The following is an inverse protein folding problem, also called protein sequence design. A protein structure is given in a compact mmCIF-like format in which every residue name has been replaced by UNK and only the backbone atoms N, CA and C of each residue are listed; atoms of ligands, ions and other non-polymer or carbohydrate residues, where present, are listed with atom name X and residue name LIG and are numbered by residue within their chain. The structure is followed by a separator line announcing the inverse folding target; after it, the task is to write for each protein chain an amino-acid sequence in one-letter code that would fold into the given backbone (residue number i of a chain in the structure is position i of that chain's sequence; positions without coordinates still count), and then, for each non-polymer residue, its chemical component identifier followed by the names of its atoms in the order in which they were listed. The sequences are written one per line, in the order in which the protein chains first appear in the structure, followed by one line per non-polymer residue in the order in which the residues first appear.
data_IF_994230440679
#
_entry.id   IF_994230440679
#
_cell.length_a   1.000
_cell.length_b   1.000
_cell.length_c   1.000
_cell.angle_alpha   90.00
_cell.angle_beta   90.00
_cell.angle_gamma   90.00
#
_symmetry.space_group_name_H-M   'P 1'
#
loop_
_entity.id
_entity.type
_entity.pdbx_description
1 polymer ?
#
# COMPACT_ATOMS: atom_id res chain seq x y z
N UNK A 1 28.40 3.25 13.00
CA UNK A 1 28.46 4.83 13.01
C UNK A 1 27.70 5.71 11.97
N UNK A 2 27.05 5.52 10.53
CA UNK A 2 26.53 5.60 9.52
C UNK A 2 24.98 5.96 9.76
N UNK A 3 24.60 4.75 10.49
CA UNK A 3 23.26 4.55 10.61
C UNK A 3 22.51 5.95 12.04
N UNK A 4 23.32 5.90 12.99
CA UNK A 4 23.33 6.49 14.07
C UNK A 4 23.55 8.12 13.64
N UNK A 5 24.11 8.12 12.47
CA UNK A 5 24.55 9.77 11.69
C UNK A 5 23.39 9.99 11.55
N UNK A 6 22.54 9.44 10.67
CA UNK A 6 21.34 9.26 9.50
C UNK A 6 19.95 9.25 10.45
N UNK A 7 20.16 8.40 11.62
CA UNK A 7 18.63 8.49 12.71
C UNK A 7 18.87 10.37 13.10
N UNK A 8 19.88 10.99 13.90
CA UNK A 8 20.40 11.82 14.37
C UNK A 8 20.04 12.98 13.90
N UNK A 9 20.16 13.07 11.83
CA UNK A 9 19.73 13.98 11.24
C UNK A 9 17.75 13.95 11.03
N UNK A 10 17.54 12.58 10.80
CA UNK A 10 16.39 12.60 10.76
C UNK A 10 15.29 12.97 12.18
N UNK A 11 16.02 12.65 13.37
CA UNK A 11 15.67 13.46 14.41
C UNK A 11 15.68 15.05 14.06
N UNK A 12 16.60 15.69 13.99
CA UNK A 12 16.66 17.07 13.63
C UNK A 12 15.55 17.62 12.54
N UNK A 13 15.17 16.71 11.69
CA UNK A 13 14.02 17.25 10.58
C UNK A 13 12.65 16.99 11.47
N UNK A 14 12.63 16.06 12.18
CA UNK A 14 11.07 16.15 12.93
C UNK A 14 11.14 17.14 13.77
N UNK A 15 12.44 17.31 14.81
CA UNK A 15 12.13 18.93 15.74
C UNK A 15 11.48 20.16 14.96
N UNK A 16 12.39 20.43 13.81
CA UNK A 16 12.06 21.15 12.52
C UNK A 16 10.57 21.31 12.28
N UNK A 17 10.31 19.99 11.65
CA UNK A 17 8.83 20.48 11.03
C UNK A 17 7.52 20.28 12.64
N UNK A 18 8.19 19.57 13.67
CA UNK A 18 7.43 19.96 14.73
C UNK A 18 7.22 21.43 15.12
N UNK A 19 8.01 22.36 14.64
CA UNK A 19 8.47 23.85 15.43
C UNK A 19 7.53 24.47 14.29
N UNK A 20 7.41 24.02 13.00
CA UNK A 20 6.86 24.19 11.67
C UNK A 20 5.06 24.28 11.92
N UNK A 21 5.02 23.18 12.51
CA UNK A 21 3.75 22.94 12.93
C UNK A 21 3.00 23.39 14.11
N UNK A 22 3.94 24.45 15.17
CA UNK A 22 3.45 24.93 16.35
C UNK A 22 3.09 26.38 16.01
N UNK A 23 3.85 26.63 14.78
CA UNK A 23 3.26 28.08 14.20
C UNK A 23 2.36 28.17 13.35
N UNK A 24 2.53 27.05 12.23
CA UNK A 24 1.57 27.10 11.15
C UNK A 24 0.39 26.47 11.21
N UNK A 25 0.25 25.51 12.09
CA UNK A 25 -1.02 24.44 12.60
C UNK A 25 -0.75 23.16 11.74
N UNK A 26 -1.41 22.57 12.02
CA UNK A 26 -1.25 20.93 11.55
C UNK A 26 -1.69 21.22 10.09
N UNK A 27 -0.56 20.93 9.17
CA UNK A 27 -0.89 20.66 7.84
C UNK A 27 -0.41 19.51 7.25
N UNK A 28 -1.34 19.38 6.14
CA UNK A 28 -1.01 17.66 5.46
C UNK A 28 0.28 17.35 5.28
N UNK A 29 0.92 18.10 4.32
CA UNK A 29 2.01 17.94 3.97
C UNK A 29 3.59 17.81 4.86
N UNK A 30 3.57 18.52 6.35
CA UNK A 30 4.03 18.27 7.44
C UNK A 30 3.68 16.76 8.13
N UNK A 31 2.87 16.05 8.43
CA UNK A 31 1.89 15.24 8.92
C UNK A 31 2.58 14.35 7.93
N UNK A 32 2.56 14.60 6.57
CA UNK A 32 2.73 13.24 5.63
C UNK A 32 4.27 13.55 5.73
N UNK A 33 5.58 14.46 5.65
CA UNK A 33 6.39 14.23 5.65
C UNK A 33 7.51 13.46 7.45
N UNK A 34 6.78 13.70 8.27
CA UNK A 34 6.86 13.29 9.61
C UNK A 34 6.33 12.14 9.89
N UNK A 35 5.34 11.17 9.36
CA UNK A 35 5.00 10.25 8.64
C UNK A 35 5.98 9.04 8.11
N UNK A 36 6.33 10.07 7.11
CA UNK A 36 7.68 9.55 6.79
C UNK A 36 8.67 8.68 6.91
N UNK A 37 9.40 9.82 8.06
CA UNK A 37 10.28 9.97 9.07
C UNK A 37 10.08 8.92 9.87
N UNK A 38 9.06 8.98 10.33
CA UNK A 38 8.50 8.26 11.94
C UNK A 38 9.64 6.79 11.01
N UNK A 39 8.49 6.34 10.08
CA UNK A 39 8.78 5.11 9.31
C UNK A 39 10.03 4.28 8.98
N UNK A 40 11.03 5.35 8.50
CA UNK A 40 12.47 5.14 8.38
C UNK A 40 13.31 5.16 9.77
N UNK A 41 12.39 5.99 10.67
CA UNK A 41 13.08 5.94 12.26
C UNK A 41 12.69 4.31 12.26
N UNK A 42 11.74 3.59 12.55
CA UNK A 42 11.44 2.44 12.37
C UNK A 42 10.48 2.45 13.65
N UNK A 43 9.58 3.85 13.70
CA UNK A 43 8.83 4.15 14.71
C UNK A 43 7.48 4.04 14.55
N UNK A 44 6.97 2.57 14.12
CA UNK A 44 5.66 2.76 14.23
C UNK A 44 4.14 3.59 14.77
N UNK A 45 4.55 3.88 16.17
CA UNK A 45 3.04 3.97 16.93
C UNK A 45 3.29 5.59 17.03
N UNK A 46 4.27 6.57 16.02
CA UNK A 46 4.73 7.84 15.93
C UNK A 46 3.68 7.91 14.27
N UNK A 47 4.47 6.95 13.85
CA UNK A 47 3.91 7.38 12.50
C UNK A 47 2.51 7.19 12.11
N UNK A 48 1.91 6.50 13.10
CA UNK A 48 0.10 5.64 13.44
C UNK A 48 -0.43 7.28 13.43
N UNK A 49 0.32 8.25 14.54
CA UNK A 49 -0.03 8.86 15.35
C UNK A 49 -0.66 10.48 14.47
N UNK A 50 0.57 10.62 13.40
CA UNK A 50 0.84 11.54 12.14
C UNK A 50 -0.49 11.10 11.26
N UNK A 51 -0.62 9.90 11.14
CA UNK A 51 -2.17 9.23 9.99
C UNK A 51 -3.37 9.42 10.87
N UNK A 52 -3.66 8.97 11.86
CA UNK A 52 -4.21 9.36 12.77
C UNK A 52 -4.88 10.68 12.88
N UNK A 53 -4.18 11.64 12.87
CA UNK A 53 -4.22 13.19 13.21
C UNK A 53 -4.88 14.01 11.85
N UNK A 54 -4.01 13.04 10.12
CA UNK A 54 -4.74 13.61 9.02
C UNK A 54 -6.12 12.96 9.02
N UNK A 55 -6.17 11.53 9.43
CA UNK A 55 -7.34 11.18 8.92
C UNK A 55 -8.66 11.60 9.86
N UNK A 56 -8.21 12.30 10.98
CA UNK A 56 -9.16 13.10 11.67
C UNK A 56 -9.63 14.59 11.10
N UNK A 57 -8.62 14.77 10.70
CA UNK A 57 -8.70 16.52 9.96
C UNK A 57 -9.62 16.66 8.67
N UNK A 58 -9.38 15.53 7.98
CA UNK A 58 -9.58 15.21 6.77
C UNK A 58 -10.87 13.59 6.51
N UNK A 59 -11.45 13.59 7.10
CA UNK A 59 -12.74 12.43 7.02
C UNK A 59 -12.95 12.04 5.81
N UNK A 60 -13.26 12.99 4.92
CA UNK A 60 -13.66 12.65 3.44
C UNK A 60 -12.58 11.90 2.56
N UNK A 61 -11.18 11.81 3.26
CA UNK A 61 -10.12 11.57 2.43
C UNK A 61 -9.61 9.90 2.54
N UNK A 62 -10.55 9.11 1.45
CA UNK A 62 -10.61 7.72 1.59
C UNK A 62 -8.84 7.11 2.25
N UNK A 63 -7.72 7.77 1.39
CA UNK A 63 -6.61 7.54 1.86
C UNK A 63 -6.25 7.13 2.85
N UNK A 64 -6.36 8.44 4.02
CA UNK A 64 -5.81 8.10 5.15
C UNK A 64 -6.57 7.36 6.04
N UNK A 65 -8.12 6.47 5.52
CA UNK A 65 -8.64 5.46 5.69
C UNK A 65 -7.85 4.07 5.24
N UNK A 66 -7.52 4.15 4.44
CA UNK A 66 -6.63 3.10 3.77
C UNK A 66 -5.22 2.86 4.72
N UNK A 67 -4.83 3.88 4.64
CA UNK A 67 -3.36 3.43 5.36
C UNK A 67 -3.01 3.43 6.70
N UNK A 68 -4.30 3.71 7.64
CA UNK A 68 -4.83 3.46 9.01
C UNK A 68 -4.91 1.97 9.09
N UNK A 69 -5.89 1.61 7.61
CA UNK A 69 -6.41 0.36 7.79
C UNK A 69 -4.71 -0.77 7.55
N UNK A 70 -3.89 -0.32 6.95
CA UNK A 70 -3.14 -0.95 6.92
C UNK A 70 -1.39 -1.38 7.89
N UNK A 71 -2.04 -0.17 8.65
CA UNK A 71 -1.15 -0.06 9.85
C UNK A 71 -1.90 -0.89 10.62
N UNK A 72 -2.89 -1.30 10.92
CA UNK A 72 -3.68 -1.82 12.03
C UNK A 72 -3.56 -3.40 11.47
N UNK A 73 -3.46 -3.92 9.97
CA UNK A 73 -3.20 -4.98 9.43
C UNK A 73 -1.80 -5.47 9.53
N UNK A 74 -0.83 -4.68 9.80
CA UNK A 74 0.52 -4.80 9.94
C UNK A 74 0.64 -5.05 11.92
N UNK A 75 -0.37 -4.48 12.58
CA UNK A 75 -0.21 -4.60 13.61
C UNK A 75 -1.37 -5.91 14.10
N UNK A 76 -1.48 -6.66 13.44
CA UNK A 76 -2.86 -7.95 13.48
C UNK A 76 -3.65 -7.50 14.07
N UNK A 77 -4.59 -6.24 14.34
CA UNK A 77 -5.54 -5.80 14.50
C UNK A 77 -6.51 -5.34 13.49
N UNK A 78 -7.04 -6.96 12.92
CA UNK A 78 -7.75 -7.65 11.74
C UNK A 78 -9.40 -6.35 12.07
N UNK A 79 -10.05 -6.45 13.04
CA UNK A 79 -11.29 -6.14 13.51
C UNK A 79 -10.97 -4.21 12.61
N UNK A 80 -9.95 -3.89 13.46
CA UNK A 80 -9.79 -2.27 13.35
C UNK A 80 -9.50 -2.17 11.48
N UNK A 81 -8.50 -2.92 11.22
CA UNK A 81 -8.29 -3.01 10.07
C UNK A 81 -9.36 -2.83 8.61
N UNK A 82 -9.83 -3.86 9.28
CA UNK A 82 -11.40 -4.02 8.18
C UNK A 82 -12.28 -2.75 8.70
N UNK A 83 -12.60 -2.63 9.81
CA UNK A 83 -13.74 -0.75 9.95
C UNK A 83 -12.88 0.70 9.11
N UNK A 84 -11.74 0.46 9.64
CA UNK A 84 -11.16 1.13 8.28
C UNK A 84 -11.14 1.63 6.84
N UNK A 85 -10.72 0.10 6.28
CA UNK A 85 -11.63 -0.32 4.54
C UNK A 85 -12.79 0.39 4.91
N UNK A 86 -13.42 -0.33 5.85
CA UNK A 86 -15.10 0.20 5.25
C UNK A 86 -15.61 1.20 5.31
N UNK A 87 -14.61 2.32 5.63
CA UNK A 87 -15.05 3.51 5.74
C UNK A 87 -14.15 4.42 4.66
N UNK A 88 -13.13 3.87 3.61
CA UNK A 88 -12.62 4.01 2.99
C UNK A 88 -13.84 3.72 1.67
N UNK A 89 -14.12 2.76 1.59
CA UNK A 89 -15.06 2.28 0.39
C UNK A 89 -16.07 3.05 0.69
N UNK A 90 -16.69 3.68 1.69
CA UNK A 90 -17.98 4.57 1.79
C UNK A 90 -17.29 5.80 1.23
N UNK A 91 -16.47 6.31 1.60
CA UNK A 91 -15.89 7.50 0.91
C UNK A 91 -15.76 7.73 -0.50
N UNK A 92 -14.97 6.33 -0.86
CA UNK A 92 -14.37 6.36 -2.41
C UNK A 92 -14.69 4.75 -2.98
N UNK A 93 -15.60 4.53 -3.42
CA UNK A 93 -15.56 2.82 -3.05
C UNK A 93 -14.45 2.12 -4.80
N UNK A 94 -14.39 3.41 -5.34
CA UNK A 94 -13.32 3.30 -6.77
C UNK A 94 -11.77 3.18 -6.69
N UNK A 95 -11.67 3.31 -5.15
CA UNK A 95 -10.01 3.60 -4.96
C UNK A 95 -9.27 2.72 -5.58
N UNK A 96 -7.90 2.58 -6.17
CA UNK A 96 -7.42 1.59 -6.51
C UNK A 96 -6.89 0.94 -5.40
N UNK A 97 -6.10 1.68 -4.45
CA UNK A 97 -5.40 1.50 -3.14
C UNK A 97 -6.73 0.71 -2.19
N UNK A 98 -7.71 0.65 -1.87
CA UNK A 98 -8.40 -0.01 -0.94
C UNK A 98 -8.50 -1.11 -1.64
N UNK A 99 -8.43 -1.49 -3.05
CA UNK A 99 -8.79 -3.00 -3.28
C UNK A 99 -7.10 -3.70 -3.18
N UNK A 100 -6.00 -3.28 -3.69
CA UNK A 100 -4.68 -3.95 -3.10
C UNK A 100 -4.63 -3.78 -1.30
N UNK A 101 -5.60 -2.55 -0.39
CA UNK A 101 -5.16 -3.23 1.07
C UNK A 101 -6.21 -4.22 1.42
N UNK A 102 -7.73 -4.35 0.60
CA UNK A 102 -8.58 -5.18 0.88
C UNK A 102 -7.87 -7.12 0.47
N UNK A 103 -6.72 -7.19 -0.60
CA UNK A 103 -5.92 -7.96 -0.89
C UNK A 103 -5.17 -8.49 0.01
N UNK A 104 -4.04 -7.34 0.70
CA UNK A 104 -3.48 -8.18 1.27
C UNK A 104 -4.19 -8.16 3.53
N UNK A 105 -5.43 -8.18 3.43
CA UNK A 105 -6.40 -8.06 4.57
C UNK A 105 -6.77 -9.51 4.34
N UNK A 106 -7.30 -9.81 3.27
CA UNK A 106 -7.67 -11.51 2.94
C UNK A 106 -6.56 -12.89 2.76
N UNK A 107 -5.16 -11.94 2.40
CA UNK A 107 -4.07 -12.63 2.44
C UNK A 107 -3.69 -13.23 4.26
N UNK A 108 -3.97 -12.32 4.76
CA UNK A 108 -3.86 -11.73 6.57
C UNK A 108 -4.92 -12.84 7.03
N UNK A 109 -6.19 -12.91 6.88
CA UNK A 109 -6.92 -14.04 7.06
C UNK A 109 -7.39 -15.40 6.81
N UNK A 110 -6.30 -15.39 5.44
CA UNK A 110 -6.02 -16.75 5.20
C UNK A 110 -7.36 -17.29 3.90
N UNK A 111 -7.88 -15.96 3.82
CA UNK A 111 -8.57 -16.16 2.63
C UNK A 111 -8.21 -16.12 1.39
N UNK A 112 -7.95 -17.15 0.60
CA UNK A 112 -7.36 -17.30 -0.30
C UNK A 112 -8.18 -16.98 -1.45
N UNK A 113 -8.90 -17.29 -1.44
CA UNK A 113 -9.89 -16.99 -2.81
C UNK A 113 -10.27 -15.48 -2.83
N UNK A 114 -10.89 -15.17 -1.79
CA UNK A 114 -10.74 -13.42 -1.51
C UNK A 114 -9.97 -12.67 -1.86
N UNK A 115 -8.90 -13.58 -1.79
CA UNK A 115 -7.58 -12.33 -1.86
C UNK A 115 -7.40 -12.33 -3.48
N UNK A 116 -7.56 -13.80 -4.04
CA UNK A 116 -7.41 -13.51 -5.49
C UNK A 116 -8.02 -12.65 -6.51
N UNK A 117 -9.16 -12.95 -5.89
CA UNK A 117 -10.27 -11.84 -6.49
C UNK A 117 -10.03 -10.31 -6.47
N UNK A 118 -9.37 -9.77 -5.30
CA UNK A 118 -9.06 -8.25 -5.13
C UNK A 118 -7.91 -8.36 -6.18
N UNK A 119 -7.02 -9.12 -5.88
CA UNK A 119 -5.62 -9.34 -6.72
C UNK A 119 -6.01 -8.81 -8.01
N UNK A 120 -6.85 -9.72 -8.88
CA UNK A 120 -7.31 -9.99 -10.32
C UNK A 120 -8.00 -8.06 -10.41
N UNK A 121 -9.30 -8.07 -9.69
CA UNK A 121 -9.52 -6.27 -9.66
C UNK A 121 -8.36 -5.81 -9.65
N UNK A 122 -7.54 -5.39 -8.45
CA UNK A 122 -6.27 -4.66 -8.66
C UNK A 122 -5.34 -4.68 -10.30
N UNK A 123 -5.42 -5.54 -10.80
CA UNK A 123 -4.36 -5.78 -11.79
C UNK A 123 -5.05 -5.15 -13.04
N UNK A 124 -6.75 -5.76 -13.36
CA UNK A 124 -7.17 -4.57 -14.58
C UNK A 124 -7.92 -3.32 -14.29
N UNK A 125 -7.28 -2.59 -12.90
CA UNK A 125 -8.27 -1.38 -12.70
C UNK A 125 -7.20 -0.58 -13.70
N UNK A 126 -7.73 0.15 -14.27
CA UNK A 126 -7.02 1.85 -15.04
C UNK A 126 -6.52 2.31 -14.41
N UNK A 127 -7.11 2.83 -12.71
CA UNK A 127 -6.80 4.30 -12.38
C UNK A 127 -5.50 3.49 -11.34
N UNK A 128 -5.04 2.27 -11.62
CA UNK A 128 -3.73 1.61 -10.71
C UNK A 128 -2.30 1.79 -11.88
N UNK A 129 -1.88 2.29 -11.00
CA UNK A 129 -0.52 3.24 -11.86
C UNK A 129 0.67 1.46 -12.18
N UNK A 130 1.34 1.24 -13.36
CA UNK A 130 1.81 0.18 -13.84
C UNK A 130 2.74 -0.53 -13.21
N UNK A 131 3.27 0.79 -12.07
CA UNK A 131 4.62 0.27 -11.07
C UNK A 131 3.71 -0.72 -10.41
N UNK A 132 2.91 -0.48 -9.81
CA UNK A 132 1.96 -1.02 -8.55
C UNK A 132 1.46 -2.01 -9.08
N UNK A 133 1.05 -2.04 -10.18
CA UNK A 133 0.29 -3.30 -10.65
C UNK A 133 1.82 -4.46 -11.29
N UNK A 134 2.72 -4.30 -11.37
CA UNK A 134 4.22 -4.74 -11.49
C UNK A 134 4.12 -5.52 -10.44
N UNK A 135 4.44 -4.85 -9.61
CA UNK A 135 4.61 -5.12 -7.75
C UNK A 135 3.92 -6.39 -7.57
N UNK A 136 2.53 -5.66 -7.57
CA UNK A 136 1.23 -7.26 -7.37
C UNK A 136 1.52 -8.47 -8.13
N UNK A 137 1.61 -7.90 -9.32
CA UNK A 137 1.78 -9.22 -9.98
C UNK A 137 2.97 -10.49 -9.92
N UNK A 138 4.28 -9.48 -9.65
CA UNK A 138 5.44 -9.90 -9.11
C UNK A 138 5.65 -10.78 -7.79
N UNK A 139 4.66 -10.38 -6.94
CA UNK A 139 4.31 -11.10 -5.62
C UNK A 139 3.44 -12.04 -5.90
N UNK A 140 2.46 -12.77 -6.78
CA UNK A 140 1.63 -13.16 -6.66
C UNK A 140 2.35 -14.32 -7.90
N UNK A 141 2.85 -14.29 -8.27
CA UNK A 141 3.63 -14.80 -9.22
C UNK A 141 4.73 -16.01 -8.19
N UNK A 142 5.63 -15.47 -7.53
CA UNK A 142 6.41 -16.23 -6.48
C UNK A 142 5.51 -16.29 -5.10
N UNK A 143 4.15 -16.44 -5.11
CA UNK A 143 3.33 -17.08 -4.28
C UNK A 143 2.87 -18.74 -5.11
N UNK A 144 2.59 -18.56 -6.76
CA UNK A 144 2.15 -19.29 -7.03
C UNK A 144 3.13 -20.40 -7.46
N UNK A 145 4.27 -20.45 -7.62
CA UNK A 145 5.46 -20.75 -7.75
C UNK A 145 5.93 -21.65 -6.16
N UNK A 146 6.00 -21.04 -5.05
CA UNK A 146 5.68 -21.28 -4.11
C UNK A 146 4.90 -22.14 -3.75
N UNK A 147 3.54 -22.54 -3.87
CA UNK A 147 2.40 -23.26 -3.74
C UNK A 147 2.35 -24.46 -4.97
N UNK A 148 3.10 -24.75 -5.81
CA UNK A 148 3.13 -25.02 -7.01
C UNK A 148 1.89 -25.31 -7.67
N UNK A 149 1.23 -24.46 -7.75
CA UNK A 149 -0.33 -23.84 -8.43
C UNK A 149 0.19 -23.80 -10.00
N UNK A 150 -0.98 -24.03 -10.75
CA UNK A 150 -0.87 -23.95 -12.14
C UNK A 150 -0.56 -22.27 -12.55
N UNK A 151 0.17 -21.96 -13.62
CA UNK A 151 0.77 -20.74 -14.00
C UNK A 151 -0.74 -20.05 -15.15
N UNK A 152 -1.71 -20.39 -15.61
CA UNK A 152 -2.44 -20.42 -16.49
C UNK A 152 -2.89 -19.66 -15.74
N UNK A 153 -3.49 -18.87 -14.89
CA UNK A 153 -4.28 -17.96 -14.50
C UNK A 153 -3.53 -16.54 -14.17
N UNK A 154 -1.98 -16.93 -14.15
CA UNK A 154 -0.81 -15.80 -14.30
C UNK A 154 -1.07 -15.23 -15.85
N UNK A 155 -1.16 -16.56 -16.48
CA UNK A 155 -0.39 -16.29 -18.20
C UNK A 155 -1.72 -14.75 -18.45
N UNK A 156 -3.10 -15.13 -17.66
CA UNK A 156 -4.17 -15.01 -18.74
C UNK A 156 -4.15 -13.27 -17.72
N UNK A 157 -3.36 -12.60 -16.53
CA UNK A 157 -3.69 -11.70 -16.33
C UNK A 157 -2.23 -10.94 -16.83
N UNK A 158 -0.94 -11.41 -16.76
CA UNK A 158 -0.31 -10.59 -18.19
C UNK A 158 -0.73 -10.26 -19.75
N UNK A 159 -1.37 -11.54 -20.29
CA UNK A 159 -2.16 -11.07 -21.62
C UNK A 159 -2.95 -9.93 -21.79
N UNK A 160 -3.68 -9.62 -20.40
CA UNK A 160 -4.49 -8.59 -20.13
C UNK A 160 -4.01 -7.20 -19.57
N UNK A 161 -2.79 -7.38 -19.14
CA UNK A 161 -1.97 -6.01 -18.44
C UNK A 161 -1.11 -6.29 -19.99
N UNK A 162 -0.28 -6.84 -20.71
CA UNK A 162 0.08 -6.54 -22.07
C UNK A 162 -0.65 -5.82 -22.79
N UNK A 163 -1.98 -6.14 -22.76
CA UNK A 163 -3.20 -5.45 -23.82
C UNK A 163 -3.26 -3.58 -23.42
N UNK A 164 -3.21 -3.38 -22.03
CA UNK A 164 -3.56 -2.62 -21.05
C UNK A 164 -2.15 -1.71 -21.80
N UNK A 165 -1.15 -2.34 -21.17
CA UNK A 165 0.30 -1.02 -21.52
C UNK A 165 1.46 -2.13 -22.39
N UNK A 166 0.81 -2.30 -23.71
CA UNK A 166 1.88 -2.60 -24.93
C UNK A 166 3.11 -2.40 -24.64
N UNK A 167 3.02 -1.21 -24.49
CA UNK A 167 4.48 -0.49 -24.27
C UNK A 167 5.94 -0.72 -23.44
N UNK A 168 5.38 -1.57 -21.98
CA UNK A 168 5.64 -1.91 -20.54
C UNK A 168 6.80 -2.85 -20.93
N UNK A 169 8.05 -2.68 -21.08
CA UNK A 169 9.08 -3.45 -21.35
C UNK A 169 9.11 -4.22 -19.55
N UNK A 170 8.95 -4.09 -18.48
CA UNK A 170 9.07 -4.67 -17.18
C UNK A 170 8.09 -5.87 -17.78
N UNK A 171 6.79 -5.31 -17.86
CA UNK A 171 5.89 -6.42 -18.43
C UNK A 171 6.35 -7.68 -19.24
N UNK A 172 6.43 -7.23 -20.40
CA UNK A 172 7.59 -7.66 -21.13
C UNK A 172 7.96 -8.77 -20.35
N UNK A 173 9.10 -8.07 -19.92
CA UNK A 173 10.37 -9.17 -19.22
C UNK A 173 9.89 -10.55 -18.43
N UNK A 174 8.32 -9.73 -17.59
CA UNK A 174 8.36 -10.81 -16.22
C UNK A 174 7.34 -11.63 -17.14
N UNK A 175 7.11 -11.35 -18.29
CA UNK A 175 5.67 -12.45 -19.22
C UNK A 175 6.78 -13.43 -19.48
N UNK A 176 7.71 -12.88 -20.26
CA UNK A 176 9.05 -13.76 -20.75
C UNK A 176 9.55 -14.82 -19.90
N UNK A 177 10.06 -14.57 -18.47
CA UNK A 177 10.55 -15.57 -17.30
C UNK A 177 9.24 -15.94 -17.32
N UNK A 178 7.69 -15.94 -17.24
CA UNK A 178 7.15 -16.59 -16.14
C UNK A 178 6.72 -18.57 -17.18
N UNK A 179 6.85 -17.77 -18.89
CA UNK A 179 6.87 -18.93 -20.08
C UNK A 179 8.47 -19.68 -20.32
N UNK A 180 9.13 -19.76 -19.72
CA UNK A 180 10.27 -20.26 -19.45
C UNK A 180 10.60 -21.32 -18.13
#
# INVERSE_FOLDING_TARGET
ADALTQAGEIGKAIEAYDALESVMGMNEAISMQKYKLYVQLEKPEEAFKEIEKLAAKYPMEARYQIVLGDLHLENGEMDKALACYQKANEIDPTDPYYIVSMANYYEAKGDKEAAEQQIRSALVNEKLDVETKVNILSRYILKLQQTKQGTENANHLFQTLLEQHPEDIDLKLMYGGLLM
#
